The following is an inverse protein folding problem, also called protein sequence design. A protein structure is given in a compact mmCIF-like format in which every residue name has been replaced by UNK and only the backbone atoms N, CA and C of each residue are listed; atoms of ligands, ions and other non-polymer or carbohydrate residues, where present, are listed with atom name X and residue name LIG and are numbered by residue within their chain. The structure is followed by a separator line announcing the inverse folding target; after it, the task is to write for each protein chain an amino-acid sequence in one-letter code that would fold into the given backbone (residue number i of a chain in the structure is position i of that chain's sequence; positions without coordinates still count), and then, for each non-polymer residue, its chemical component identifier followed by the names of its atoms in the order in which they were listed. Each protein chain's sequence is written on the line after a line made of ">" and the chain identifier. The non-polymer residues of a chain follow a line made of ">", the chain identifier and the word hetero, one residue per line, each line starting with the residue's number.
data_IF_072405810350
#
_entry.id   IF_072405810350
#
_cell.length_a   1.000
_cell.length_b   1.000
_cell.length_c   1.000
_cell.angle_alpha   90.00
_cell.angle_beta   90.00
_cell.angle_gamma   90.00
#
_symmetry.space_group_name_H-M   'P 1'
#
loop_
_entity.id
_entity.type
_entity.pdbx_description
1 polymer ?
#
# COMPACT_ATOMS: atom_id res chain seq x y z
N UNK A 1 16.21 -31.74 -22.40
CA UNK A 1 17.68 -30.95 -22.52
C UNK A 1 17.85 -30.16 -21.17
N UNK A 2 18.70 -30.00 -20.73
CA UNK A 2 19.03 -29.66 -19.41
C UNK A 2 19.35 -28.26 -19.18
N UNK A 3 18.47 -26.96 -18.81
CA UNK A 3 17.99 -26.46 -18.74
C UNK A 3 18.41 -25.64 -17.72
N UNK A 4 19.46 -24.41 -17.60
CA UNK A 4 20.10 -23.91 -15.66
C UNK A 4 19.70 -22.22 -16.13
N UNK A 5 19.07 -21.61 -14.88
CA UNK A 5 18.86 -20.43 -14.78
C UNK A 5 20.03 -19.71 -13.39
N UNK A 6 20.65 -19.57 -13.09
CA UNK A 6 21.27 -18.76 -11.81
C UNK A 6 20.42 -17.43 -11.39
N UNK A 7 19.97 -17.51 -10.69
CA UNK A 7 19.58 -15.91 -9.21
C UNK A 7 20.51 -15.90 -8.07
N UNK A 8 21.27 -14.50 -7.96
CA UNK A 8 22.00 -14.09 -7.23
C UNK A 8 20.91 -13.12 -6.39
N UNK A 9 21.48 -13.28 -5.36
CA UNK A 9 21.17 -12.52 -3.78
C UNK A 9 21.80 -12.13 -3.07
N UNK A 10 21.64 -10.76 -2.22
CA UNK A 10 22.65 -11.01 -0.97
C UNK A 10 21.46 -10.98 0.08
N UNK A 11 20.33 -10.83 0.02
CA UNK A 11 19.23 -9.94 1.29
C UNK A 11 18.12 -10.95 0.96
N UNK A 12 17.90 -11.71 0.01
CA UNK A 12 16.38 -12.34 -0.49
C UNK A 12 16.52 -13.93 -0.70
N UNK A 13 17.73 -14.69 0.06
CA UNK A 13 17.83 -15.80 -0.54
C UNK A 13 16.59 -16.88 0.47
N UNK A 14 16.19 -16.46 1.24
CA UNK A 14 15.25 -17.34 1.97
C UNK A 14 13.82 -17.25 1.51
N UNK A 15 13.47 -16.00 1.02
CA UNK A 15 12.43 -15.64 0.21
C UNK A 15 11.93 -15.97 -1.59
N UNK A 16 13.19 -16.02 -1.56
CA UNK A 16 13.66 -17.19 -3.27
C UNK A 16 13.47 -18.66 -3.05
N UNK A 17 14.13 -19.05 -2.05
CA UNK A 17 13.69 -20.40 -1.71
C UNK A 17 12.48 -20.87 -1.85
N UNK A 18 11.63 -20.24 -0.85
CA UNK A 18 10.09 -20.45 -0.23
C UNK A 18 9.53 -20.22 -1.48
N UNK A 19 9.52 -19.26 -2.12
CA UNK A 19 8.86 -19.05 -3.62
C UNK A 19 9.07 -19.92 -4.35
N UNK A 20 10.31 -20.41 -4.80
CA UNK A 20 10.74 -21.56 -5.43
C UNK A 20 10.24 -22.40 -5.50
N UNK A 21 9.89 -23.19 -3.63
CA UNK A 21 9.38 -24.48 -3.26
C UNK A 21 7.89 -24.70 -3.19
N UNK A 22 7.05 -23.27 -3.27
CA UNK A 22 5.46 -23.40 -3.82
C UNK A 22 5.58 -23.45 -4.95
N UNK A 23 6.18 -22.74 -5.73
CA UNK A 23 6.02 -23.12 -7.39
C UNK A 23 5.77 -24.46 -7.41
N UNK A 24 6.94 -25.31 -6.90
CA UNK A 24 7.75 -26.85 -7.31
C UNK A 24 6.41 -27.35 -7.00
N UNK A 25 5.87 -27.37 -5.71
CA UNK A 25 5.15 -27.71 -5.05
C UNK A 25 3.35 -27.84 -5.75
N UNK A 26 3.05 -26.20 -6.37
CA UNK A 26 1.71 -25.95 -6.96
C UNK A 26 1.64 -26.46 -8.34
N UNK A 27 2.73 -26.39 -9.03
CA UNK A 27 2.84 -26.67 -10.64
C UNK A 27 3.53 -27.55 -11.20
N UNK A 28 4.06 -28.36 -10.24
CA UNK A 28 4.84 -30.29 -10.27
C UNK A 28 5.96 -30.17 -10.96
N UNK A 29 6.27 -28.61 -11.03
CA UNK A 29 7.55 -28.64 -11.91
C UNK A 29 8.68 -29.30 -11.54
N UNK A 30 9.50 -29.86 -12.58
CA UNK A 30 10.73 -30.44 -12.62
C UNK A 30 11.99 -29.82 -12.35
N UNK A 31 11.98 -28.67 -10.93
CA UNK A 31 12.77 -28.06 -10.89
C UNK A 31 13.65 -28.43 -9.37
N UNK A 32 15.20 -28.51 -9.67
CA UNK A 32 15.91 -28.42 -8.95
C UNK A 32 16.27 -27.29 -8.52
N UNK A 33 16.79 -26.92 -7.20
CA UNK A 33 17.48 -25.80 -6.60
C UNK A 33 18.50 -26.02 -6.03
N UNK A 34 20.12 -25.57 -6.49
CA UNK A 34 21.07 -25.79 -5.72
C UNK A 34 21.84 -24.70 -5.32
N UNK A 35 21.61 -24.35 -4.28
CA UNK A 35 22.23 -23.00 -2.94
C UNK A 35 23.50 -22.92 -3.16
N UNK A 36 24.67 -22.05 -3.68
CA UNK A 36 25.71 -21.41 -3.55
C UNK A 36 26.32 -20.28 -2.95
N UNK A 37 26.94 -20.17 -1.86
CA UNK A 37 27.19 -18.72 -0.98
C UNK A 37 28.89 -18.68 -1.57
N UNK A 38 28.94 -17.55 -2.09
CA UNK A 38 29.93 -16.90 -2.73
C UNK A 38 30.08 -15.70 -1.58
N UNK A 39 30.74 -15.48 -0.10
CA UNK A 39 31.17 -14.36 0.68
C UNK A 39 29.68 -14.18 1.29
N UNK A 40 29.38 -12.77 1.04
CA UNK A 40 27.92 -12.52 1.17
C UNK A 40 26.68 -12.97 0.42
N UNK A 41 26.79 -13.10 -1.20
CA UNK A 41 25.91 -13.34 -1.75
C UNK A 41 25.67 -14.69 -1.90
N UNK A 42 24.89 -14.93 -2.36
CA UNK A 42 24.05 -16.75 -2.78
C UNK A 42 23.36 -16.49 -3.94
N UNK A 43 24.17 -17.75 -5.07
CA UNK A 43 23.71 -17.68 -6.48
C UNK A 43 22.73 -19.47 -6.27
N UNK A 44 21.72 -19.20 -6.25
CA UNK A 44 20.43 -20.34 -6.44
C UNK A 44 20.33 -20.78 -7.99
N UNK A 45 20.94 -22.00 -8.12
CA UNK A 45 20.93 -22.31 -9.80
C UNK A 45 19.68 -23.53 -9.67
N UNK A 46 18.61 -23.00 -10.74
CA UNK A 46 17.35 -23.17 -10.28
C UNK A 46 17.51 -24.62 -12.02
N UNK A 47 17.79 -25.85 -12.00
CA UNK A 47 17.54 -26.70 -13.12
C UNK A 47 16.28 -27.22 -13.09
N UNK A 48 16.12 -27.44 -14.77
CA UNK A 48 15.21 -27.85 -15.31
C UNK A 48 15.29 -29.06 -15.42
N UNK A 49 15.01 -30.05 -15.25
CA UNK A 49 15.30 -31.50 -15.31
C UNK A 49 14.23 -32.13 -16.22
N UNK A 50 13.77 -32.30 -17.52
CA UNK A 50 13.17 -32.45 -18.58
C UNK A 50 13.27 -33.66 -19.24
N UNK A 51 12.72 -34.50 -19.17
CA UNK A 51 13.18 -36.06 -19.47
C UNK A 51 12.47 -36.06 -20.90
N UNK A 52 11.18 -35.70 -21.09
CA UNK A 52 10.36 -35.25 -22.68
C UNK A 52 11.15 -34.68 -23.80
N UNK A 53 12.13 -33.88 -23.62
CA UNK A 53 12.87 -32.99 -24.69
C UNK A 53 13.61 -33.47 -25.08
N UNK A 54 13.65 -34.46 -26.01
CA UNK A 54 14.47 -34.36 -27.13
C UNK A 54 14.10 -33.42 -28.30
N UNK A 55 15.16 -33.12 -29.35
CA UNK A 55 15.30 -32.16 -29.97
C UNK A 55 14.04 -31.79 -30.98
N UNK A 56 13.30 -30.99 -30.56
CA UNK A 56 11.73 -30.52 -31.03
C UNK A 56 11.93 -29.55 -30.76
N UNK A 57 10.96 -28.42 -31.96
CA UNK A 57 10.90 -26.99 -31.86
C UNK A 57 10.09 -26.91 -30.69
N UNK A 58 9.86 -27.37 -30.09
CA UNK A 58 8.99 -27.44 -28.36
C UNK A 58 9.86 -26.80 -27.23
N UNK A 59 11.17 -26.96 -27.35
CA UNK A 59 12.26 -26.83 -26.49
C UNK A 59 12.75 -25.36 -26.38
N UNK A 60 12.20 -24.45 -27.24
CA UNK A 60 12.09 -22.79 -26.77
C UNK A 60 11.07 -22.38 -25.97
N UNK A 61 9.62 -22.92 -25.90
CA UNK A 61 8.72 -23.15 -25.28
C UNK A 61 8.40 -23.13 -24.17
N UNK A 62 8.96 -24.53 -23.74
CA UNK A 62 9.31 -24.82 -22.62
C UNK A 62 10.80 -23.89 -21.95
N UNK A 63 11.31 -23.67 -22.42
CA UNK A 63 12.36 -22.85 -21.94
C UNK A 63 11.75 -21.59 -21.00
N UNK A 64 11.08 -21.00 -22.20
CA UNK A 64 10.16 -19.59 -22.01
C UNK A 64 9.39 -19.65 -20.49
N UNK A 65 8.29 -20.74 -20.69
CA UNK A 65 7.39 -21.25 -19.63
C UNK A 65 8.09 -21.56 -18.19
N UNK A 66 9.35 -22.03 -18.12
CA UNK A 66 10.29 -22.23 -17.19
C UNK A 66 10.74 -20.58 -16.58
N UNK A 67 11.34 -19.54 -17.70
CA UNK A 67 11.79 -18.62 -17.11
C UNK A 67 10.30 -17.59 -16.54
N UNK A 68 9.43 -17.80 -17.00
CA UNK A 68 7.94 -17.16 -16.52
C UNK A 68 7.72 -17.33 -15.35
N UNK A 69 8.05 -18.63 -14.71
CA UNK A 69 7.84 -19.28 -13.35
C UNK A 69 8.62 -18.36 -12.49
N UNK A 70 10.22 -18.66 -13.05
CA UNK A 70 11.05 -17.92 -12.12
C UNK A 70 10.57 -16.52 -12.31
N UNK A 71 10.13 -15.86 -12.94
CA UNK A 71 10.01 -14.45 -13.07
C UNK A 71 8.99 -13.87 -12.57
N UNK A 72 8.27 -14.91 -12.00
CA UNK A 72 6.71 -14.30 -11.52
C UNK A 72 7.16 -14.22 -9.53
N UNK A 73 8.14 -15.87 -9.41
CA UNK A 73 8.92 -15.98 -8.17
C UNK A 73 9.60 -14.63 -7.69
N UNK A 74 10.20 -14.04 -8.48
CA UNK A 74 11.04 -13.04 -8.03
C UNK A 74 10.14 -12.16 -7.79
N UNK A 75 9.20 -11.37 -8.56
CA UNK A 75 8.53 -10.34 -8.46
C UNK A 75 7.99 -10.51 -7.33
N UNK A 76 7.51 -11.90 -6.84
CA UNK A 76 6.60 -11.76 -5.77
C UNK A 76 7.20 -11.55 -4.17
N UNK A 77 8.74 -11.99 -4.43
CA UNK A 77 9.97 -11.99 -3.48
C UNK A 77 9.72 -10.29 -3.57
N UNK A 78 10.11 -9.81 -4.74
CA UNK A 78 10.33 -8.23 -4.66
C UNK A 78 9.12 -7.62 -4.08
N UNK A 79 7.72 -7.81 -4.39
CA UNK A 79 6.76 -7.26 -3.84
C UNK A 79 6.45 -7.31 -2.18
N UNK A 80 6.32 -8.74 -1.98
CA UNK A 80 6.53 -9.34 -0.31
C UNK A 80 7.89 -8.47 0.53
N UNK A 81 8.64 -8.65 0.13
CA UNK A 81 9.87 -8.13 1.01
C UNK A 81 10.44 -6.76 0.76
N UNK A 82 11.01 -6.55 -0.63
CA UNK A 82 11.74 -5.31 -1.04
C UNK A 82 10.78 -4.52 -0.99
N UNK A 83 9.35 -4.62 -1.24
CA UNK A 83 8.78 -2.88 -1.31
C UNK A 83 7.94 -2.24 -0.24
N UNK A 84 8.02 -3.48 0.71
CA UNK A 84 7.65 -2.96 2.48
C UNK A 84 8.99 -2.26 3.03
N UNK A 85 9.89 -3.12 2.45
CA UNK A 85 11.31 -2.01 3.28
C UNK A 85 11.82 -0.92 2.61
N UNK A 86 11.31 -1.19 1.06
CA UNK A 86 11.75 0.48 0.63
C UNK A 86 10.79 1.79 0.71
N UNK A 87 9.40 1.22 0.89
CA UNK A 87 8.28 2.21 1.46
C UNK A 87 8.98 2.93 2.97
N UNK A 88 8.76 1.80 3.76
CA UNK A 88 9.37 2.28 4.93
C UNK A 88 10.78 2.79 5.04
N UNK A 89 12.12 2.98 4.00
CA UNK A 89 12.88 4.06 3.62
C UNK A 89 12.38 5.35 3.16
N UNK A 90 11.79 5.42 2.41
CA UNK A 90 11.07 6.58 1.46
C UNK A 90 10.34 7.33 2.68
N UNK A 91 9.95 6.73 3.64
CA UNK A 91 9.17 7.32 5.08
C UNK A 91 10.18 8.60 5.42
N UNK A 92 11.23 7.29 6.03
CA UNK A 92 11.98 7.91 7.34
C UNK A 92 12.74 8.60 6.66
N UNK A 93 12.98 9.07 5.22
CA UNK A 93 14.54 9.73 4.47
C UNK A 93 13.22 11.04 4.12
N UNK A 94 12.20 11.06 3.83
CA UNK A 94 11.16 12.45 3.95
C UNK A 94 10.73 12.89 5.03
N UNK A 95 10.63 12.88 6.60
CA UNK A 95 9.98 13.16 7.14
C UNK A 95 11.06 12.30 8.64
N UNK A 96 12.61 12.90 8.95
CA UNK A 96 13.18 12.47 9.81
C UNK A 96 13.13 12.91 11.09
N UNK A 97 12.23 13.70 11.67
CA UNK A 97 11.87 14.00 12.89
C UNK A 97 10.43 14.49 13.60
N UNK A 98 9.47 13.78 12.11
CA UNK A 98 7.91 14.01 12.81
C UNK A 98 7.87 12.53 14.10
N UNK A 99 6.81 13.02 15.27
CA UNK A 99 6.11 12.03 15.69
C UNK A 99 4.79 11.47 14.92
N UNK A 100 4.97 11.56 14.16
CA UNK A 100 4.25 10.80 13.24
C UNK A 100 3.42 9.16 13.32
N UNK A 101 2.43 8.88 12.97
CA UNK A 101 2.15 7.27 12.66
C UNK A 101 2.61 6.86 11.27
N UNK A 102 3.92 6.34 11.46
CA UNK A 102 4.57 6.53 10.21
C UNK A 102 3.94 4.81 9.81
N UNK A 103 3.46 3.74 10.80
CA UNK A 103 3.08 3.07 10.33
C UNK A 103 1.43 2.52 9.26
N UNK A 104 0.51 3.81 10.06
CA UNK A 104 -0.52 3.92 9.35
C UNK A 104 -0.34 4.86 8.10
N UNK A 105 0.76 5.78 7.88
CA UNK A 105 1.39 5.99 6.18
C UNK A 105 1.70 4.90 5.52
N UNK A 106 2.88 4.02 6.09
CA UNK A 106 3.11 3.11 5.22
C UNK A 106 1.97 2.10 5.13
N UNK A 107 1.30 1.69 5.78
CA UNK A 107 0.06 1.10 5.32
C UNK A 107 -1.39 1.36 4.15
N UNK A 108 -1.38 2.86 4.56
CA UNK A 108 -1.74 3.26 3.03
C UNK A 108 -1.18 3.51 1.91
N UNK A 109 0.27 3.47 2.22
CA UNK A 109 1.35 3.55 0.70
C UNK A 109 1.29 2.11 0.24
N UNK A 110 1.14 1.22 1.20
CA UNK A 110 0.87 -0.06 0.27
C UNK A 110 -0.80 -0.46 -0.22
N UNK A 111 -1.37 -0.06 0.68
CA UNK A 111 -2.69 -0.19 0.10
C UNK A 111 -2.98 1.01 -1.20
N UNK A 112 -2.69 1.67 -1.63
CA UNK A 112 -2.46 2.52 -2.65
C UNK A 112 -1.53 1.77 -3.83
N UNK A 113 -0.69 1.15 -3.62
CA UNK A 113 0.26 0.17 -4.43
C UNK A 113 -0.51 -1.15 -4.88
N UNK A 114 -1.48 -1.35 -3.98
CA UNK A 114 -2.34 -2.97 -4.23
C UNK A 114 -3.55 -2.48 -4.55
N UNK A 115 -4.15 -1.53 -4.52
CA UNK A 115 -5.22 -0.95 -5.11
C UNK A 115 -6.02 0.29 -5.56
N UNK A 116 -4.98 1.20 -6.42
CA UNK A 116 -4.88 2.38 -6.67
C UNK A 116 -4.89 3.45 -6.35
N UNK A 117 -5.04 4.63 -6.56
CA UNK A 117 -5.65 5.77 -6.02
C UNK A 117 -7.30 5.81 -6.62
N UNK A 118 -8.19 5.65 -5.92
CA UNK A 118 -9.28 6.22 -6.00
C UNK A 118 -9.84 4.99 -6.59
N UNK A 119 -10.16 3.88 -6.09
CA UNK A 119 -10.77 2.47 -6.52
C UNK A 119 -10.44 2.33 -7.70
N UNK A 120 -9.83 2.06 -8.83
CA UNK A 120 -9.72 1.80 -9.54
C UNK A 120 -8.89 0.13 -9.73
N UNK A 121 -9.66 -0.37 -9.85
CA UNK A 121 -9.61 -2.15 -10.04
C UNK A 121 -8.41 -2.36 -10.77
N UNK A 122 -7.86 -2.72 -10.69
CA UNK A 122 -6.30 -3.28 -11.63
C UNK A 122 -4.82 -2.97 -11.12
N UNK A 123 -4.80 -1.67 -10.63
CA UNK A 123 -3.53 -1.37 -10.55
C UNK A 123 -2.41 -2.21 -9.85
N UNK A 124 -3.01 -3.49 -9.21
CA UNK A 124 -1.65 -3.80 -8.40
C UNK A 124 -1.65 -5.03 -9.62
N UNK A 125 -2.75 -5.50 -10.45
CA UNK A 125 -2.17 -6.78 -11.14
C UNK A 125 -1.37 -6.47 -12.40
N UNK A 126 -1.68 -4.64 -12.77
CA UNK A 126 -0.86 -3.99 -13.77
C UNK A 126 0.66 -4.49 -12.92
N UNK A 127 1.05 -3.93 -11.77
CA UNK A 127 2.05 -3.55 -11.63
C UNK A 127 2.66 -5.19 -11.30
N UNK A 128 2.06 -6.04 -11.06
CA UNK A 128 2.89 -7.12 -10.70
C UNK A 128 2.94 -7.35 -11.80
N UNK A 129 2.11 -7.63 -13.08
CA UNK A 129 2.70 -7.85 -14.57
C UNK A 129 4.01 -7.33 -15.60
N UNK A 130 3.90 -5.72 -14.85
CA UNK A 130 4.85 -4.86 -15.27
C UNK A 130 6.57 -5.51 -14.52
N UNK A 131 6.49 -5.54 -13.61
CA UNK A 131 7.68 -6.56 -13.00
C UNK A 131 7.95 -7.74 -13.32
N UNK A 132 6.92 -8.55 -13.75
CA UNK A 132 7.31 -9.98 -14.24
C UNK A 132 7.97 -9.66 -16.09
N UNK A 133 7.12 -9.05 -16.22
CA UNK A 133 7.65 -8.63 -17.92
C UNK A 133 9.26 -7.51 -17.92
N UNK A 134 9.34 -7.00 -17.08
CA UNK A 134 10.69 -6.55 -16.99
C UNK A 134 12.17 -7.37 -16.42
N UNK A 135 11.38 -8.82 -15.35
CA UNK A 135 12.59 -9.68 -15.21
C UNK A 135 12.56 -10.68 -16.19
N UNK A 136 11.54 -11.01 -17.22
CA UNK A 136 11.46 -11.74 -17.84
C UNK A 136 12.47 -11.79 -19.39
N UNK A 137 11.97 -10.37 -19.41
CA UNK A 137 12.63 -9.77 -20.24
C UNK A 137 14.42 -9.82 -19.70
N UNK A 138 14.93 -9.81 -18.46
CA UNK A 138 16.08 -9.89 -17.82
C UNK A 138 17.01 -11.05 -18.17
N UNK A 139 16.15 -12.39 -18.02
CA UNK A 139 16.24 -13.68 -18.22
C UNK A 139 16.40 -14.48 -19.16
N UNK A 140 15.73 -13.24 -20.31
CA UNK A 140 15.85 -13.66 -21.74
C UNK A 140 17.14 -13.03 -22.17
N UNK A 141 17.68 -12.30 -21.66
CA UNK A 141 18.41 -11.67 -22.37
C UNK A 141 19.88 -12.54 -21.31
N UNK A 142 19.98 -12.77 -20.06
CA UNK A 142 21.40 -13.44 -19.48
C UNK A 142 20.88 -14.86 -18.37
N UNK A 143 21.66 -16.13 -18.66
CA UNK A 143 21.38 -16.54 -17.71
C UNK A 143 21.55 -16.19 -16.11
N UNK A 144 21.85 -15.34 -16.01
CA UNK A 144 22.09 -14.85 -14.25
C UNK A 144 20.73 -13.93 -14.26
N UNK A 145 20.56 -13.62 -13.28
CA UNK A 145 19.45 -13.04 -13.06
C UNK A 145 19.87 -12.49 -11.18
N UNK A 146 20.43 -11.15 -10.98
CA UNK A 146 20.78 -10.39 -9.90
C UNK A 146 19.32 -10.26 -8.99
N UNK A 147 19.07 -10.06 -8.24
CA UNK A 147 18.06 -9.34 -7.40
C UNK A 147 18.20 -7.67 -7.35
N UNK A 148 18.83 -8.03 -6.29
CA UNK A 148 19.63 -6.22 -5.94
C UNK A 148 20.29 -5.88 -7.53
N UNK A 149 20.87 -5.96 -8.06
CA UNK A 149 21.44 -5.10 -9.16
C UNK A 149 19.99 -5.25 -10.08
N UNK A 150 19.33 -6.05 -10.13
CA UNK A 150 17.99 -5.38 -10.77
C UNK A 150 17.13 -4.49 -10.61
N UNK A 151 17.25 -4.07 -9.05
CA UNK A 151 16.44 -3.45 -8.34
C UNK A 151 17.36 -2.02 -8.33
N UNK A 152 18.78 -2.19 -7.98
CA UNK A 152 19.48 -1.01 -8.33
C UNK A 152 19.13 -0.53 -9.50
N UNK A 153 19.39 -1.30 -10.47
CA UNK A 153 19.51 -0.29 -12.30
C UNK A 153 18.48 -0.84 -13.30
N UNK A 154 17.56 -1.35 -13.01
CA UNK A 154 16.51 -1.93 -13.69
C UNK A 154 15.32 -1.17 -13.26
N UNK A 155 15.15 -1.32 -11.92
CA UNK A 155 13.43 -1.00 -11.64
C UNK A 155 13.53 0.34 -11.26
N UNK A 156 13.53 0.88 -12.25
CA UNK A 156 13.50 2.36 -12.09
C UNK A 156 11.83 3.06 -12.08
N UNK A 157 11.03 2.38 -13.12
CA UNK A 157 9.82 2.59 -13.12
C UNK A 157 9.16 2.40 -12.08
N UNK A 158 9.27 1.04 -11.30
CA UNK A 158 8.84 0.61 -10.40
C UNK A 158 9.35 1.18 -9.03
N UNK A 159 10.37 1.29 -9.09
CA UNK A 159 10.86 2.66 -7.68
C UNK A 159 9.82 3.97 -7.78
N UNK A 160 9.86 4.12 -9.26
CA UNK A 160 9.42 5.50 -9.03
C UNK A 160 7.45 5.18 -8.92
N UNK A 161 6.69 4.04 -8.86
CA UNK A 161 5.21 3.80 -8.79
C UNK A 161 5.26 4.26 -7.16
N UNK A 162 6.30 3.01 -6.50
CA UNK A 162 6.42 3.70 -4.90
C UNK A 162 6.34 4.38 -4.41
N UNK A 163 7.31 5.42 -4.66
CA UNK A 163 7.78 7.23 -4.12
C UNK A 163 7.03 7.55 -4.31
N UNK A 164 5.53 8.09 -5.64
CA UNK A 164 4.27 8.02 -5.84
C UNK A 164 3.23 7.83 -4.82
N UNK A 165 3.42 6.19 -4.93
CA UNK A 165 2.37 5.64 -3.40
C UNK A 165 2.21 6.47 -1.75
N UNK A 166 3.97 6.16 -2.18
CA UNK A 166 4.29 6.76 -0.19
C UNK A 166 3.88 8.61 -0.10
N UNK A 167 4.55 9.30 -1.80
CA UNK A 167 4.20 10.56 -1.61
C UNK A 167 2.52 11.28 -1.06
N UNK A 168 1.78 9.90 -2.12
CA UNK A 168 0.48 10.70 -1.97
C UNK A 168 -0.10 10.35 0.01
N UNK A 169 0.32 8.99 0.38
CA UNK A 169 -0.09 8.54 1.54
C UNK A 169 0.27 9.73 3.25
N UNK A 170 1.55 10.36 2.45
CA UNK A 170 2.28 11.07 3.06
C UNK A 170 1.59 12.77 3.25
N UNK A 171 0.79 12.96 2.10
CA UNK A 171 -0.02 14.28 1.69
C UNK A 171 -1.45 14.02 2.10
N UNK A 172 -1.80 13.01 2.00
CA UNK A 172 -2.97 12.62 2.64
C UNK A 172 -3.16 12.42 4.37
N UNK A 173 -1.71 12.28 4.72
CA UNK A 173 -2.02 12.43 6.34
C UNK A 173 -1.45 13.29 6.55
N UNK A 174 -0.96 14.18 6.35
CA UNK A 174 -0.97 15.78 6.23
C UNK A 174 -2.46 16.08 6.20
N UNK A 175 -3.00 16.26 5.02
CA UNK A 175 -4.27 16.59 5.78
C UNK A 175 -5.30 16.16 6.87
N UNK A 176 -5.46 14.88 6.99
CA UNK A 176 -5.85 14.17 8.07
C UNK A 176 -5.42 14.90 9.08
N UNK A 177 -4.11 15.24 9.68
CA UNK A 177 -3.56 15.27 10.58
C UNK A 177 -4.12 16.95 10.78
N UNK A 178 -4.04 17.95 10.11
CA UNK A 178 -4.73 19.55 9.75
C UNK A 178 -6.28 19.54 10.31
N UNK A 179 -6.57 18.55 9.18
CA UNK A 179 -8.43 18.47 9.76
C UNK A 179 -8.65 18.26 11.36
N UNK A 180 -8.29 16.83 11.51
CA UNK A 180 -8.01 16.38 13.28
C UNK A 180 -7.66 18.21 14.18
N UNK A 181 -6.38 18.82 13.52
CA UNK A 181 -6.50 19.65 14.17
C UNK A 181 -7.95 21.23 14.34
N UNK A 182 -7.65 21.47 13.43
CA UNK A 182 -8.90 22.10 13.12
C UNK A 182 -10.20 22.17 13.74
N UNK A 183 -10.43 20.64 14.17
CA UNK A 183 -12.03 20.39 14.78
C UNK A 183 -11.11 20.29 16.17
N UNK A 184 -10.09 19.82 16.81
CA UNK A 184 -9.62 20.12 18.38
C UNK A 184 -10.13 21.77 18.57
N UNK A 185 -9.41 22.24 17.69
CA UNK A 185 -9.90 23.85 17.43
C UNK A 185 -10.92 24.36 17.98
N UNK A 186 -11.64 23.64 17.26
CA UNK A 186 -13.51 24.07 17.06
C UNK A 186 -13.76 23.84 18.55
N UNK A 187 -13.38 22.72 18.78
CA UNK A 187 -13.96 22.48 20.34
C UNK A 187 -13.47 22.73 21.70
N UNK A 188 -12.09 23.65 21.43
CA UNK A 188 -11.46 24.18 22.21
C UNK A 188 -12.07 25.32 22.73
N UNK A 189 -12.55 25.94 21.28
CA UNK A 189 -13.43 27.45 21.33
C UNK A 189 -14.48 27.29 21.43
N UNK A 190 -15.61 26.51 21.06
CA UNK A 190 -16.85 25.96 22.04
C UNK A 190 -16.62 25.57 23.63
N UNK A 191 -15.96 24.69 24.07
CA UNK A 191 -15.39 24.96 25.58
C UNK A 191 -15.10 26.37 26.01
N UNK A 192 -14.20 26.45 26.09
CA UNK A 192 -14.12 28.14 26.07
C UNK A 192 -14.61 28.97 26.45
N UNK A 193 -15.93 29.04 25.76
CA UNK A 193 -17.35 30.18 25.37
C UNK A 193 -17.79 29.82 27.14
N UNK A 194 -18.49 31.35 27.25
CA UNK A 194 -18.99 30.89 28.95
C UNK A 194 -20.61 30.85 28.61
N UNK A 195 -20.91 29.86 29.50
CA UNK A 195 -22.64 29.79 28.18
C UNK A 195 -22.73 30.80 28.89
N UNK A 196 -24.13 31.16 27.88
CA UNK A 196 -25.47 32.56 27.90
C UNK A 196 -26.02 32.68 28.64
N UNK A 197 -26.81 31.47 29.48
CA UNK A 197 -27.27 31.25 30.67
C UNK A 197 -26.69 30.30 31.68
N UNK A 198 -27.13 30.23 32.82
CA UNK A 198 -26.68 29.37 33.90
C UNK A 198 -27.98 28.26 34.10
N UNK A 199 -29.10 28.31 33.88
CA UNK A 199 -30.12 27.60 33.84
C UNK A 199 -31.16 27.70 32.79
N UNK A 200 -31.56 27.27 31.84
CA UNK A 200 -32.71 26.72 30.60
C UNK A 200 -33.81 25.82 30.95
N UNK A 201 -34.56 26.58 31.29
CA UNK A 201 -35.76 25.79 31.63
C UNK A 201 -37.02 25.26 30.49
N UNK A 202 -36.96 24.12 30.21
CA UNK A 202 -38.04 23.37 28.72
C UNK A 202 -39.28 23.49 29.86
N UNK A 203 -40.29 24.37 29.14
CA UNK A 203 -41.61 23.71 29.35
C UNK A 203 -42.30 23.24 28.06
N UNK A 204 -43.59 22.24 27.76
CA UNK A 204 -44.02 21.47 27.09
C UNK A 204 -45.77 22.05 27.46
N UNK A 205 -46.13 22.71 26.27
CA UNK A 205 -47.64 23.16 26.22
C UNK A 205 -48.46 21.92 26.45
N UNK A 206 -49.58 22.04 26.44
CA UNK A 206 -50.77 21.23 26.74
C UNK A 206 -51.04 19.97 25.11
N UNK A 207 -50.46 20.86 24.07
CA UNK A 207 -50.75 21.38 22.59
C UNK A 207 -49.35 20.07 22.05
N UNK A 208 -47.87 19.88 22.95
CA UNK A 208 -46.70 19.16 22.65
C UNK A 208 -45.76 20.28 22.12
N UNK A 209 -46.07 21.22 22.43
CA UNK A 209 -45.00 22.70 22.00
C UNK A 209 -43.97 22.93 23.01
N UNK A 210 -42.89 22.89 22.65
CA UNK A 210 -41.57 23.44 23.67
C UNK A 210 -41.37 24.68 23.51
N UNK A 211 -41.44 25.15 25.06
CA UNK A 211 -40.90 26.71 25.29
C UNK A 211 -39.69 26.63 26.15
N UNK A 212 -38.59 27.75 26.30
CA UNK A 212 -37.77 28.15 26.72
C UNK A 212 -37.72 28.76 27.65
N UNK A 213 -37.75 28.99 28.38
CA UNK A 213 -37.59 29.86 29.86
C UNK A 213 -36.40 30.08 30.43
N UNK A 214 -35.71 31.43 30.87
CA UNK A 214 -34.38 31.65 31.74
C UNK A 214 -34.62 31.35 33.20
N UNK A 215 -33.70 31.41 34.21
CA UNK A 215 -33.39 31.62 35.69
C UNK A 215 -34.79 32.71 36.26
N UNK A 216 -35.20 33.29 35.68
CA UNK A 216 -35.97 34.33 36.04
C UNK A 216 -37.53 34.08 36.05
N UNK A 217 -37.96 32.98 34.88
CA UNK A 217 -39.13 32.37 34.22
C UNK A 217 -39.63 33.04 33.09
N UNK A 218 -38.26 34.08 32.73
CA UNK A 218 -39.03 34.55 31.31
C UNK A 218 -38.46 33.86 30.20
N UNK A 219 -39.56 34.12 29.57
CA UNK A 219 -39.85 32.78 28.12
C UNK A 219 -38.22 33.78 27.33
N UNK A 220 -38.01 33.18 26.95
CA UNK A 220 -36.36 33.40 26.25
C UNK A 220 -36.51 32.29 24.76
N UNK A 221 -37.83 31.39 24.62
CA UNK A 221 -37.92 30.39 23.18
C UNK A 221 -37.14 31.62 21.63
N UNK A 222 -37.85 32.35 21.42
CA UNK A 222 -37.52 33.26 20.11
C UNK A 222 -35.65 33.18 19.91
N UNK A 223 -35.59 34.09 21.37
CA UNK A 223 -34.25 34.18 21.44
C UNK A 223 -32.95 33.25 21.38
N UNK A 224 -32.94 32.31 21.34
CA UNK A 224 -32.13 31.20 21.22
C UNK A 224 -32.80 29.98 20.35
N UNK A 225 -33.96 30.15 19.35
CA UNK A 225 -34.06 29.24 18.45
C UNK A 225 -34.29 29.84 17.45
N UNK A 226 -34.16 31.55 17.09
CA UNK A 226 -34.28 32.15 15.80
C UNK A 226 -32.55 31.37 15.17
N UNK A 227 -31.37 31.91 15.76
CA UNK A 227 -30.41 31.58 15.43
C UNK A 227 -30.07 29.85 14.96
N UNK A 228 -30.86 28.94 15.12
CA UNK A 228 -31.02 27.57 15.17
C UNK A 228 -31.50 27.85 13.38
N UNK A 229 -32.58 28.16 12.87
CA UNK A 229 -33.27 28.13 11.93
C UNK A 229 -32.43 28.72 11.01
N UNK A 230 -31.71 29.67 11.14
CA UNK A 230 -30.63 30.31 10.19
C UNK A 230 -29.31 29.58 9.66
N UNK A 231 -29.00 28.55 10.24
CA UNK A 231 -28.15 27.53 10.16
C UNK A 231 -28.61 26.01 9.18
N UNK A 232 -29.50 25.96 9.61
CA UNK A 232 -30.21 24.85 8.80
C UNK A 232 -30.86 25.30 7.46
N UNK A 233 -31.05 26.55 7.32
CA UNK A 233 -31.32 26.78 5.87
C UNK A 233 -30.43 27.28 4.81
N UNK A 234 -29.25 27.18 5.08
CA UNK A 234 -28.31 27.05 4.20
C UNK A 234 -27.74 25.51 3.68
N UNK A 235 -27.97 24.38 3.86
CA UNK A 235 -27.40 23.24 3.57
C UNK A 235 -28.67 22.44 2.36
N UNK A 236 -29.89 23.34 1.93
CA UNK A 236 -30.48 22.41 0.90
C UNK A 236 -30.61 23.48 -0.13
N UNK A 237 -29.72 24.01 -0.44
CA UNK A 237 -29.35 24.47 -2.43
C UNK A 237 -28.30 24.42 -3.15
N UNK A 238 -28.47 23.35 -3.38
CA UNK A 238 -27.94 22.54 -4.70
C UNK A 238 -28.19 21.43 -5.09
#
# INVERSE_FOLDING_TARGET
>A
MKHSVQLGTQDYRESICECLRELREQEQLPLQVVELRQGKRWLIQCKFDDPSSEATENGDIVQRIHRYYLANALAETILHHWEKKHVRQIIQKKDPLSEGDWQAVSDKALEYLNNGLGQVRGYSVNRKTSLVTQILSCLDQSSIFDIEGFLCFRAQEYKSQVNKAVEYALDEYVIDKEYMEFILLLKHFVDSQKPQLEWLHVGMTPQGKFHLYNNEGVEVTHQFLEDYQLDNAVSYTH
#
